data_IF_763156103574
#
_entry.id   IF_763156103574
#
_cell.length_a   1.000
_cell.length_b   1.000
_cell.length_c   1.000
_cell.angle_alpha   90.00
_cell.angle_beta   90.00
_cell.angle_gamma   90.00
#
_symmetry.space_group_name_H-M   'P 1'
#
loop_
_entity.id
_entity.type
_entity.pdbx_description
1 polymer ?
#
# COMPACT_ATOMS: atom_id res chain seq x y z
N UNK A 1 -46.42 20.42 29.73
CA UNK A 1 -46.13 20.15 28.66
C UNK A 1 -45.43 18.69 29.20
N UNK A 2 -45.74 17.57 28.97
CA UNK A 2 -44.73 16.06 29.67
C UNK A 2 -44.40 15.87 28.35
N UNK A 3 -43.22 16.19 28.53
CA UNK A 3 -42.10 14.77 27.81
C UNK A 3 -42.25 13.88 28.31
N UNK A 4 -43.23 12.38 27.86
CA UNK A 4 -42.55 11.09 28.57
C UNK A 4 -41.09 10.45 28.81
N UNK A 5 -41.17 9.89 29.29
CA UNK A 5 -39.79 9.08 29.69
C UNK A 5 -39.52 8.50 28.14
N UNK A 6 -40.10 7.51 27.54
CA UNK A 6 -40.60 7.20 26.28
C UNK A 6 -39.78 7.75 25.14
N UNK A 7 -40.22 9.06 24.98
CA UNK A 7 -40.06 10.25 24.01
C UNK A 7 -38.39 10.51 24.11
N UNK A 8 -38.06 10.31 25.17
CA UNK A 8 -36.06 10.63 25.73
C UNK A 8 -35.59 9.41 25.35
N UNK A 9 -35.72 8.35 25.63
CA UNK A 9 -35.10 7.13 24.99
C UNK A 9 -35.39 6.67 23.85
N UNK A 10 -36.31 6.93 23.11
CA UNK A 10 -36.29 7.12 21.11
C UNK A 10 -35.51 8.43 20.91
N UNK A 11 -35.51 9.51 21.77
CA UNK A 11 -34.31 10.37 20.95
C UNK A 11 -33.03 9.84 21.27
N UNK A 12 -32.57 9.45 21.99
CA UNK A 12 -31.57 8.92 22.19
C UNK A 12 -31.10 7.89 21.65
N UNK A 13 -31.84 7.01 20.74
CA UNK A 13 -31.86 5.77 20.24
C UNK A 13 -31.53 5.81 18.49
N UNK A 14 -32.03 7.19 18.53
CA UNK A 14 -32.56 7.90 17.36
C UNK A 14 -31.22 8.80 16.49
N UNK A 15 -30.33 9.46 17.95
CA UNK A 15 -29.24 9.77 17.94
C UNK A 15 -27.97 8.94 17.73
N UNK A 16 -28.31 7.77 18.32
CA UNK A 16 -26.64 6.94 18.35
C UNK A 16 -27.00 6.17 17.31
N UNK A 17 -27.97 6.16 16.19
CA UNK A 17 -28.18 5.28 15.06
C UNK A 17 -27.78 6.25 14.40
N UNK A 18 -27.89 7.85 14.06
CA UNK A 18 -27.70 8.62 13.02
C UNK A 18 -26.19 8.73 13.15
N UNK A 19 -25.55 8.54 14.04
CA UNK A 19 -23.91 8.50 14.63
C UNK A 19 -22.98 7.63 13.85
N UNK A 20 -23.69 6.78 14.13
CA UNK A 20 -23.31 5.24 13.57
C UNK A 20 -22.79 5.02 12.01
N UNK A 21 -24.19 5.42 11.29
CA UNK A 21 -23.85 6.03 9.71
C UNK A 21 -22.64 6.14 9.07
N UNK A 22 -22.29 7.41 9.53
CA UNK A 22 -21.25 8.22 8.52
C UNK A 22 -20.31 7.50 8.93
N UNK A 23 -19.69 6.37 9.29
CA UNK A 23 -18.09 6.00 9.52
C UNK A 23 -17.63 4.93 9.05
N UNK A 24 -18.67 4.55 7.63
CA UNK A 24 -18.97 3.41 6.42
C UNK A 24 -18.92 4.14 4.80
N UNK A 25 -18.60 5.50 4.64
CA UNK A 25 -17.70 6.05 3.24
C UNK A 25 -16.49 6.03 3.04
N UNK A 26 -15.86 4.86 2.85
CA UNK A 26 -14.58 4.85 2.40
C UNK A 26 -14.32 5.74 0.68
N UNK A 27 -13.29 6.60 0.90
CA UNK A 27 -13.51 7.53 -0.11
C UNK A 27 -12.55 6.84 -1.48
N UNK A 28 -14.13 6.24 -2.23
CA UNK A 28 -13.26 4.99 -3.38
C UNK A 28 -12.19 6.05 -4.70
N UNK A 29 -12.28 7.14 -4.28
CA UNK A 29 -11.45 7.88 -5.16
C UNK A 29 -9.89 8.59 -4.67
N UNK A 30 -9.07 7.56 -3.82
CA UNK A 30 -7.71 7.81 -3.91
C UNK A 30 -6.91 7.27 -4.71
N UNK A 31 -6.07 8.03 -5.16
CA UNK A 31 -5.18 7.49 -6.50
C UNK A 31 -4.13 6.19 -5.85
N UNK A 32 -3.78 5.49 -5.82
CA UNK A 32 -2.88 4.23 -5.69
C UNK A 32 -1.39 5.15 -6.10
N UNK A 33 -0.76 4.86 -5.47
CA UNK A 33 0.81 5.00 -5.82
C UNK A 33 1.98 3.64 -5.67
N UNK A 34 1.62 3.01 -6.65
CA UNK A 34 2.73 1.49 -6.61
C UNK A 34 4.18 2.37 -7.16
N UNK A 35 4.98 2.04 -6.28
CA UNK A 35 6.26 2.08 -6.11
C UNK A 35 7.25 1.49 -7.38
N UNK A 36 7.04 1.22 -8.47
CA UNK A 36 7.73 0.68 -10.00
C UNK A 36 9.20 1.01 -9.30
N UNK A 37 9.79 -1.05 -9.07
CA UNK A 37 11.15 -1.34 -8.25
C UNK A 37 11.50 -0.68 -7.29
N UNK A 38 10.74 0.14 -6.41
CA UNK A 38 10.76 0.79 -4.93
C UNK A 38 11.28 2.50 -5.55
N UNK A 39 11.80 2.76 -5.01
CA UNK A 39 12.16 4.62 -5.43
C UNK A 39 13.15 4.39 -6.19
N UNK A 40 12.83 3.96 -7.60
CA UNK A 40 14.28 3.61 -8.30
C UNK A 40 14.34 4.93 -9.40
N UNK A 41 13.68 5.71 -9.56
CA UNK A 41 14.27 7.57 -9.73
C UNK A 41 15.28 8.45 -8.66
N UNK A 42 15.79 7.40 -7.55
CA UNK A 42 16.55 7.39 -6.75
C UNK A 42 17.23 6.67 -5.75
N UNK A 43 17.27 5.77 -5.79
CA UNK A 43 18.46 3.95 -5.82
C UNK A 43 18.01 3.26 -6.28
N UNK A 44 19.53 2.41 -6.50
CA UNK A 44 19.39 1.50 -7.33
C UNK A 44 17.79 0.48 -7.59
N UNK A 45 17.36 0.26 -8.59
CA UNK A 45 15.98 -0.69 -8.27
C UNK A 45 16.13 -2.26 -7.67
N UNK A 46 15.11 -2.37 -7.26
CA UNK A 46 15.21 -3.65 -6.94
C UNK A 46 15.90 -3.84 -5.44
N UNK A 47 16.21 -3.01 -5.03
CA UNK A 47 17.25 -3.02 -3.53
C UNK A 47 16.47 -2.85 -2.79
N UNK A 48 16.88 -3.21 -1.40
CA UNK A 48 16.32 -3.24 0.20
C UNK A 48 16.53 -1.72 0.22
N UNK A 49 17.47 -0.70 -0.13
CA UNK A 49 17.15 0.61 0.15
C UNK A 49 16.39 1.18 -0.70
N UNK A 50 16.26 0.89 -1.79
CA UNK A 50 14.50 1.60 -2.39
C UNK A 50 13.40 1.50 -2.43
N UNK A 51 13.18 -0.25 -1.73
CA UNK A 51 12.02 -0.22 -1.01
C UNK A 51 12.10 0.48 0.20
N UNK A 52 13.24 0.80 1.19
CA UNK A 52 13.06 1.22 2.66
C UNK A 52 12.61 2.79 2.02
N UNK A 53 13.14 3.50 0.86
CA UNK A 53 12.96 4.69 0.67
C UNK A 53 11.62 5.07 0.58
N UNK A 54 10.78 4.07 -0.81
CA UNK A 54 9.33 3.75 -1.01
C UNK A 54 8.43 3.67 0.11
N UNK A 55 9.02 3.20 1.12
CA UNK A 55 7.97 2.85 2.45
C UNK A 55 7.91 4.47 3.14
N UNK A 56 9.29 4.94 2.83
CA UNK A 56 9.02 6.16 3.89
C UNK A 56 8.54 7.25 3.37
N UNK A 57 8.31 7.12 1.86
CA UNK A 57 7.58 7.91 1.27
C UNK A 57 6.04 7.94 1.09
N UNK A 58 5.70 6.70 1.92
CA UNK A 58 4.08 6.67 1.86
C UNK A 58 3.99 5.98 0.25
N UNK A 59 4.31 5.30 -0.28
CA UNK A 59 3.77 4.47 -1.42
C UNK A 59 2.70 3.12 -0.85
N UNK A 60 1.99 3.53 -1.60
CA UNK A 60 0.74 1.83 -1.05
C UNK A 60 1.36 0.54 -1.21
N UNK A 61 1.63 0.26 -2.36
CA UNK A 61 2.27 -0.46 -2.70
C UNK A 61 3.92 -0.30 -3.43
N UNK A 62 4.82 -1.68 -3.14
CA UNK A 62 6.33 -1.79 -3.55
C UNK A 62 5.97 -2.99 -4.87
N UNK A 63 6.24 -2.52 -6.07
CA UNK A 63 6.13 -3.18 -7.51
C UNK A 63 7.55 -4.01 -7.52
N UNK A 64 7.27 -5.73 -8.07
CA UNK A 64 8.29 -6.36 -8.03
C UNK A 64 8.09 -7.31 -9.14
N UNK A 65 9.35 -7.09 -9.85
CA UNK A 65 9.46 -8.15 -10.95
C UNK A 65 10.24 -9.56 -10.86
N UNK A 66 10.16 -10.34 -10.71
CA UNK A 66 10.21 -11.83 -10.49
C UNK A 66 11.09 -12.48 -11.98
N UNK A 67 12.44 -13.00 -11.56
CA UNK A 67 12.99 -14.11 -12.60
C UNK A 67 13.12 -15.42 -12.13
N UNK A 68 13.14 -16.37 -12.41
CA UNK A 68 13.69 -17.75 -11.89
C UNK A 68 14.75 -18.20 -12.42
N UNK A 69 15.76 -18.45 -11.35
CA UNK A 69 17.53 -19.16 -11.59
C UNK A 69 17.23 -20.48 -12.05
N UNK A 70 18.01 -20.77 -12.56
CA UNK A 70 18.81 -22.22 -12.92
C UNK A 70 17.93 -23.37 -12.14
N UNK A 71 17.83 -23.19 -10.80
CA UNK A 71 17.70 -24.21 -9.46
C UNK A 71 16.19 -23.74 -8.62
N UNK A 72 15.59 -23.10 -9.83
CA UNK A 72 14.16 -22.94 -9.80
C UNK A 72 14.14 -22.29 -8.91
N UNK A 73 15.22 -21.38 -8.00
CA UNK A 73 14.86 -20.32 -7.06
C UNK A 73 14.28 -18.77 -7.20
N UNK A 74 13.01 -17.96 -6.96
CA UNK A 74 12.91 -16.86 -7.25
C UNK A 74 13.36 -15.28 -7.03
N UNK A 75 13.86 -14.53 -8.04
CA UNK A 75 14.78 -14.10 -7.00
C UNK A 75 14.43 -12.38 -7.84
N UNK A 76 14.53 -11.33 -7.06
CA UNK A 76 13.96 -9.96 -7.50
C UNK A 76 15.01 -9.23 -8.27
N UNK A 77 14.37 -9.61 -9.55
CA UNK A 77 14.98 -8.73 -10.80
C UNK A 77 14.22 -8.43 -12.15
N UNK A 78 14.77 -7.74 -13.01
CA UNK A 78 13.72 -6.94 -14.03
C UNK A 78 14.23 -8.00 -15.31
N UNK A 79 15.49 -7.82 -15.65
CA UNK A 79 16.06 -8.42 -16.93
C UNK A 79 16.32 -9.82 -16.80
N UNK A 80 16.32 -10.38 -17.72
CA UNK A 80 16.99 -11.63 -18.23
C UNK A 80 18.43 -11.78 -17.71
N UNK A 81 18.88 -10.66 -18.07
CA UNK A 81 20.78 -10.81 -18.17
C UNK A 81 20.76 -10.11 -16.85
N UNK A 82 22.35 -10.46 -16.17
CA UNK A 82 22.78 -9.53 -15.06
C UNK A 82 23.28 -8.32 -15.27
N UNK A 83 23.85 -8.48 -16.51
CA UNK A 83 24.67 -7.00 -16.72
C UNK A 83 24.40 -5.98 -16.98
N UNK A 84 23.13 -5.33 -16.73
CA UNK A 84 22.40 -3.72 -16.64
C UNK A 84 22.69 -3.13 -15.05
N UNK A 85 22.63 -4.59 -14.38
CA UNK A 85 22.51 -3.41 -13.04
C UNK A 85 23.38 -4.50 -11.80
N UNK A 86 24.20 -5.56 -12.27
CA UNK A 86 24.99 -5.96 -11.40
C UNK A 86 26.17 -5.64 -11.94
N UNK A 87 27.55 -6.21 -10.97
CA UNK A 87 28.82 -5.91 -11.50
C UNK A 87 29.05 -7.34 -12.17
N UNK A 88 28.11 -8.42 -12.68
CA UNK A 88 28.82 -9.66 -13.27
C UNK A 88 29.77 -10.46 -14.05
N UNK A 89 30.05 -9.00 -14.61
CA UNK A 89 31.37 -9.47 -15.66
C UNK A 89 32.53 -9.15 -15.00
N UNK A 90 32.58 -8.18 -13.75
CA UNK A 90 33.66 -7.85 -13.29
C UNK A 90 34.20 -9.13 -11.88
N UNK A 91 33.02 -10.03 -11.74
CA UNK A 91 33.13 -10.83 -10.59
C UNK A 91 32.64 -12.07 -11.23
#
# INVERSE_FOLDING_TARGET
MKLTLKNLSMAIMMSTIVMGSSAMAADSNEKIVIAHRGASGYLPEHTLPAKAMAYAQGADYLEQDLVMTKDDNLVVLHDHYLDRVTDVADR
#
